data_IF_969285816914
#
_entry.id   IF_969285816914
#
_cell.length_a   1.000
_cell.length_b   1.000
_cell.length_c   1.000
_cell.angle_alpha   90.00
_cell.angle_beta   90.00
_cell.angle_gamma   90.00
#
_symmetry.space_group_name_H-M   'P 1'
#
loop_
_entity.id
_entity.type
_entity.pdbx_description
1 polymer ?
#
# COMPACT_ATOMS: atom_id res chain seq x y z
N UNK A 1 39.01 -10.74 2.52
CA UNK A 1 37.84 -11.81 1.68
C UNK A 1 36.52 -10.73 1.68
N UNK A 2 36.53 -9.73 0.80
CA UNK A 2 35.55 -8.60 1.13
C UNK A 2 33.70 -9.61 0.62
N UNK A 3 32.83 -9.20 1.47
CA UNK A 3 32.20 -9.78 1.43
C UNK A 3 31.32 -9.09 -0.29
N UNK A 4 30.96 -9.71 -1.46
CA UNK A 4 30.18 -9.09 -2.50
C UNK A 4 29.14 -8.81 -2.08
N UNK A 5 28.95 -7.36 -2.11
CA UNK A 5 27.36 -6.87 -1.61
C UNK A 5 26.99 -7.26 -3.18
N UNK A 6 26.13 -8.56 -3.57
CA UNK A 6 25.82 -8.85 -4.06
C UNK A 6 24.09 -8.00 -4.14
N UNK A 7 24.08 -7.03 -4.90
CA UNK A 7 22.63 -6.41 -5.19
C UNK A 7 21.86 -7.14 -5.58
N UNK A 8 20.77 -7.56 -4.73
CA UNK A 8 19.76 -8.52 -4.83
C UNK A 8 18.95 -8.29 -6.37
N UNK A 9 19.17 -8.73 -7.56
CA UNK A 9 18.81 -8.58 -8.77
C UNK A 9 17.57 -9.10 -8.88
N UNK A 10 16.73 -9.47 -8.13
CA UNK A 10 15.30 -9.50 -8.20
C UNK A 10 14.86 -8.36 -8.34
N UNK A 11 13.68 -8.80 -8.85
CA UNK A 11 12.35 -7.08 -8.54
C UNK A 11 12.24 -6.61 -7.56
N UNK A 12 12.20 -7.43 -6.23
CA UNK A 12 11.52 -7.31 -4.99
C UNK A 12 12.90 -7.18 -4.13
N UNK A 13 14.50 -7.62 -4.95
CA UNK A 13 15.39 -7.19 -3.81
C UNK A 13 15.70 -5.16 -4.60
N UNK A 14 15.55 -5.00 -5.42
CA UNK A 14 15.58 -3.93 -5.97
C UNK A 14 14.63 -2.62 -5.17
N UNK A 15 13.85 -3.29 -4.95
CA UNK A 15 12.86 -2.23 -4.34
C UNK A 15 13.30 -2.05 -2.50
N UNK A 16 13.62 -3.41 -2.17
CA UNK A 16 14.38 -3.52 -0.33
C UNK A 16 15.32 -2.69 -0.64
N UNK A 17 16.53 -2.79 -1.58
CA UNK A 17 17.68 -1.59 -1.36
C UNK A 17 17.09 -0.34 -1.44
N UNK A 18 16.27 0.27 -2.80
CA UNK A 18 16.35 1.37 -2.38
C UNK A 18 15.63 2.44 -1.48
N UNK A 19 14.25 1.00 -0.61
CA UNK A 19 13.58 1.68 0.70
C UNK A 19 14.78 1.93 1.83
N UNK A 20 15.81 0.67 1.91
CA UNK A 20 16.47 1.14 2.85
C UNK A 20 18.02 1.99 2.51
N UNK A 21 17.98 2.43 1.28
CA UNK A 21 19.00 3.89 1.45
C UNK A 21 18.30 5.36 1.76
N UNK A 22 16.74 5.26 1.66
CA UNK A 22 16.05 6.53 1.81
C UNK A 22 15.23 6.23 2.92
N UNK A 23 15.16 5.08 3.84
CA UNK A 23 14.53 5.07 5.41
C UNK A 23 15.69 4.14 6.24
N UNK A 24 16.50 5.39 6.66
CA UNK A 24 17.75 4.85 7.36
C UNK A 24 17.58 5.04 8.87
N UNK A 25 17.07 6.02 9.32
CA UNK A 25 16.35 6.47 10.81
C UNK A 25 15.23 5.65 10.90
N UNK A 26 15.51 5.31 12.57
CA UNK A 26 14.40 4.95 13.27
C UNK A 26 13.10 5.51 13.19
N UNK A 27 13.24 7.16 13.46
CA UNK A 27 12.11 7.98 13.14
C UNK A 27 11.19 7.70 12.18
N UNK A 28 11.89 8.07 10.51
CA UNK A 28 11.55 7.37 9.31
C UNK A 28 10.26 6.36 9.30
N UNK A 29 11.42 5.66 9.63
CA UNK A 29 10.81 3.90 9.37
C UNK A 29 9.69 3.61 10.21
N UNK A 30 9.88 3.96 11.93
CA UNK A 30 8.23 4.50 11.89
C UNK A 30 7.18 4.87 12.17
N UNK A 31 7.36 5.80 11.51
CA UNK A 31 6.66 7.05 10.59
C UNK A 31 6.23 6.41 9.28
N UNK A 32 6.62 5.73 8.51
CA UNK A 32 6.37 4.54 7.40
C UNK A 32 5.69 3.48 7.45
N UNK A 33 6.20 2.68 8.96
CA UNK A 33 5.28 1.79 9.30
C UNK A 33 3.52 1.87 8.99
N UNK A 34 3.55 2.80 9.99
CA UNK A 34 2.53 3.35 10.54
C UNK A 34 1.50 3.85 9.03
N UNK A 35 2.13 4.69 8.22
CA UNK A 35 1.60 5.67 7.32
C UNK A 35 1.31 5.12 6.26
N UNK A 36 2.39 3.91 5.59
CA UNK A 36 1.98 3.02 4.42
C UNK A 36 0.91 2.25 4.60
N UNK A 37 0.25 1.70 4.93
CA UNK A 37 -0.88 0.88 5.45
C UNK A 37 -1.91 1.83 5.91
N UNK A 38 -2.23 3.31 6.23
CA UNK A 38 -3.27 4.33 6.23
C UNK A 38 -3.25 4.49 4.46
N UNK A 39 -2.32 5.25 4.32
CA UNK A 39 -2.42 5.54 2.50
C UNK A 39 -3.06 4.47 2.05
N UNK A 40 -2.63 3.17 1.86
CA UNK A 40 -2.59 2.06 1.29
C UNK A 40 -4.43 2.00 1.21
N UNK A 41 -5.13 1.59 2.45
CA UNK A 41 -6.55 1.86 2.76
C UNK A 41 -7.18 2.91 2.31
N UNK A 42 -6.89 4.41 2.76
CA UNK A 42 -7.04 5.59 2.18
C UNK A 42 -7.58 5.79 0.51
N UNK A 43 -6.50 5.00 -0.04
CA UNK A 43 -6.05 5.06 -1.20
C UNK A 43 -7.50 4.02 -2.05
N UNK A 44 -7.73 2.98 -1.64
CA UNK A 44 -8.56 2.19 -1.70
C UNK A 44 -9.75 2.39 -1.42
N UNK A 45 -9.79 3.00 -0.70
CA UNK A 45 -11.29 3.51 -0.23
C UNK A 45 -11.65 4.81 -0.99
N UNK A 46 -10.81 5.57 -0.91
CA UNK A 46 -11.13 6.77 -2.14
C UNK A 46 -11.78 6.49 -3.73
N UNK A 47 -10.66 5.43 -3.99
CA UNK A 47 -10.43 4.97 -5.60
C UNK A 47 -12.50 4.09 -5.51
N UNK A 48 -12.77 3.19 -4.17
CA UNK A 48 -13.71 2.64 -4.03
C UNK A 48 -15.11 3.61 -4.26
N UNK A 49 -15.11 4.53 -3.44
CA UNK A 49 -15.94 5.61 -3.48
C UNK A 49 -16.38 6.20 -4.78
N UNK A 50 -15.38 6.80 -6.02
CA UNK A 50 -16.05 7.07 -7.62
C UNK A 50 -16.98 6.02 -7.82
N UNK A 51 -18.04 6.95 -8.33
CA UNK A 51 -19.29 6.31 -8.50
C UNK A 51 -18.74 5.31 -9.88
N UNK A 52 -19.08 4.36 -10.17
CA UNK A 52 -19.14 3.23 -11.09
C UNK A 52 -20.41 2.79 -12.35
N UNK A 53 -20.28 3.54 -13.30
CA UNK A 53 -21.27 2.96 -14.23
C UNK A 53 -21.76 1.60 -14.49
N UNK A 54 -23.30 1.98 -14.45
CA UNK A 54 -24.18 0.86 -14.56
C UNK A 54 -23.72 -0.09 -15.89
N UNK A 55 -22.96 -1.61 -15.64
CA UNK A 55 -22.72 -2.25 -17.11
C UNK A 55 -23.85 -3.11 -17.28
N UNK A 56 -24.85 -3.38 -17.88
CA UNK A 56 -25.68 -4.03 -18.29
C UNK A 56 -25.65 -5.95 -18.40
N UNK A 57 -24.16 -5.92 -19.24
CA UNK A 57 -23.69 -7.44 -19.10
C UNK A 57 -22.90 -7.75 -17.89
N UNK A 58 -23.16 -7.07 -16.95
CA UNK A 58 -22.76 -7.50 -15.20
C UNK A 58 -24.62 -8.31 -14.81
N UNK A 59 -25.29 -7.76 -14.98
CA UNK A 59 -26.52 -8.08 -14.57
C UNK A 59 -26.40 -8.34 -12.93
N UNK A 60 -26.45 -9.58 -12.13
CA UNK A 60 -26.73 -9.25 -10.67
C UNK A 60 -25.32 -9.12 -10.09
N UNK A 61 -24.35 -8.91 -10.93
CA UNK A 61 -23.10 -8.44 -10.56
C UNK A 61 -22.70 -7.32 -10.41
N UNK A 62 -23.74 -6.42 -11.50
CA UNK A 62 -23.46 -5.10 -10.88
C UNK A 62 -23.61 -4.47 -9.23
N UNK A 63 -22.49 -4.28 -8.83
CA UNK A 63 -21.99 -3.61 -7.28
C UNK A 63 -21.53 -4.57 -7.03
N UNK A 64 -20.71 -5.26 -7.83
CA UNK A 64 -19.30 -6.51 -7.34
C UNK A 64 -18.28 -5.66 -8.04
N UNK A 65 -18.10 -5.20 -9.10
CA UNK A 65 -17.64 -4.75 -9.66
C UNK A 65 -17.48 -3.03 -9.51
N UNK A 66 -16.04 -2.10 -9.26
CA UNK A 66 -16.04 -1.31 -9.42
C UNK A 66 -14.58 -0.61 -10.47
N UNK A 67 -14.35 0.51 -9.51
CA UNK A 67 -12.63 0.91 -10.34
C UNK A 67 -11.89 0.93 -9.10
N UNK A 68 -11.75 0.55 -7.80
CA UNK A 68 -11.17 -0.54 -6.96
C UNK A 68 -11.01 -1.68 -7.29
N UNK A 69 -12.04 -2.62 -7.92
CA UNK A 69 -12.00 -3.54 -8.43
C UNK A 69 -10.77 -4.10 -9.40
N UNK A 70 -10.89 -2.95 -10.26
CA UNK A 70 -9.55 -3.01 -11.35
C UNK A 70 -8.45 -2.66 -10.32
N UNK A 71 -8.58 -1.73 -9.78
CA UNK A 71 -7.30 -0.94 -8.64
C UNK A 71 -6.42 -2.24 -8.58
N UNK A 72 -7.51 -2.73 -7.50
CA UNK A 72 -6.58 -4.57 -6.85
C UNK A 72 -6.37 -5.47 -7.98
N UNK A 73 -6.80 -5.74 -9.05
CA UNK A 73 -6.45 -6.58 -9.77
C UNK A 73 -5.07 -6.28 -10.52
N UNK A 74 -4.85 -4.86 -10.89
CA UNK A 74 -3.39 -4.37 -11.43
C UNK A 74 -2.73 -4.47 -10.52
N UNK A 75 -3.05 -3.89 -8.91
CA UNK A 75 -1.83 -3.43 -7.85
C UNK A 75 -1.23 -5.07 -7.52
N UNK A 76 -2.26 -6.36 -7.57
CA UNK A 76 -2.07 -7.61 -7.01
C UNK A 76 -1.30 -8.26 -8.04
N UNK A 77 -1.79 -7.96 -9.55
CA UNK A 77 -0.64 -8.32 -10.65
C UNK A 77 0.94 -7.92 -10.68
N UNK A 78 0.70 -6.54 -10.69
CA UNK A 78 2.06 -5.35 -9.94
C UNK A 78 3.00 -6.72 -8.81
N UNK A 79 2.31 -7.04 -7.89
CA UNK A 79 2.95 -7.55 -7.11
C UNK A 79 3.34 -9.13 -7.04
N UNK A 80 2.84 -9.40 -7.81
CA UNK A 80 2.79 -11.07 -7.88
C UNK A 80 3.93 -11.29 -8.83
N UNK A 81 4.08 -9.84 -9.95
CA UNK A 81 5.41 -10.02 -10.82
C UNK A 81 6.49 -9.47 -9.81
N UNK A 82 6.34 -8.84 -8.62
CA UNK A 82 7.74 -8.49 -8.14
C UNK A 82 7.65 -9.76 -6.86
N UNK A 83 7.25 -10.24 -6.20
CA UNK A 83 7.42 -11.20 -5.21
C UNK A 83 5.84 -12.27 -5.17
N UNK A 84 5.70 -13.37 -5.63
CA UNK A 84 4.70 -14.41 -5.43
C UNK A 84 4.30 -14.38 -3.67
N UNK A 85 5.51 -14.50 -3.32
CA UNK A 85 5.23 -15.07 -1.97
C UNK A 85 4.33 -13.64 -0.93
N UNK A 86 5.31 -12.70 -1.62
CA UNK A 86 4.96 -11.27 -0.75
C UNK A 86 3.27 -11.26 -0.64
N UNK A 87 2.83 -11.30 -2.43
CA UNK A 87 1.54 -10.90 -2.52
C UNK A 87 0.43 -11.56 -1.41
N UNK A 88 1.09 -12.91 -1.11
CA UNK A 88 -0.19 -13.99 -0.44
C UNK A 88 -0.67 -12.68 1.16
N UNK A 89 0.34 -12.26 1.76
CA UNK A 89 0.35 -11.26 2.62
C UNK A 89 -0.52 -9.69 2.33
N UNK A 90 -0.56 -9.24 0.84
CA UNK A 90 -0.99 -8.10 0.58
C UNK A 90 -2.56 -8.40 0.14
N UNK A 91 -3.00 -9.73 -0.54
CA UNK A 91 -4.50 -10.15 -0.58
C UNK A 91 -4.76 -10.29 0.86
N UNK A 92 -4.39 -10.47 1.56
CA UNK A 92 -4.99 -10.72 3.50
C UNK A 92 -5.38 -8.98 3.52
N UNK A 93 -4.14 -8.24 3.58
CA UNK A 93 -4.70 -6.57 3.92
C UNK A 93 -5.81 -6.74 2.83
N UNK A 94 -5.53 -6.38 1.66
CA UNK A 94 -6.42 -6.04 0.73
C UNK A 94 -7.75 -6.76 1.02
N UNK A 95 -8.17 -7.95 1.67
CA UNK A 95 -9.75 -8.46 1.74
C UNK A 95 -9.77 -7.55 3.87
N UNK A 96 -8.66 -7.59 4.27
CA UNK A 96 -8.94 -6.33 5.00
C UNK A 96 -9.55 -5.22 5.42
N UNK A 97 -8.93 -4.51 4.50
CA UNK A 97 -9.66 -2.83 4.11
C UNK A 97 -10.83 -3.53 3.23
N UNK A 98 -10.93 -4.12 2.50
CA UNK A 98 -12.23 -4.25 1.66
C UNK A 98 -13.24 -4.42 2.71
N UNK A 99 -13.09 -5.14 3.58
CA UNK A 99 -14.37 -5.30 4.83
C UNK A 99 -14.30 -4.37 5.81
N UNK A 100 -13.52 -3.64 6.18
CA UNK A 100 -13.30 -2.31 6.18
C UNK A 100 -14.22 -0.88 5.80
N UNK A 101 -13.99 -0.94 4.27
CA UNK A 101 -14.71 -0.20 3.47
C UNK A 101 -16.19 -0.62 3.24
N UNK A 102 -16.50 -1.51 3.15
CA UNK A 102 -17.87 -1.84 3.45
C UNK A 102 -18.24 -1.75 4.77
N UNK A 103 -17.98 -1.33 5.54
CA UNK A 103 -18.38 -1.23 7.02
C UNK A 103 -18.81 0.22 6.83
N UNK A 104 -17.45 1.04 6.36
CA UNK A 104 -17.56 2.13 6.02
C UNK A 104 -18.64 3.17 5.43
N UNK A 105 -19.12 1.96 4.13
CA UNK A 105 -20.15 2.09 3.21
C UNK A 105 -21.69 2.30 3.89
N UNK A 106 -21.61 1.17 4.83
CA UNK A 106 -22.70 0.21 5.66
C UNK A 106 -22.97 1.72 6.39
N UNK A 107 -21.80 2.27 7.40
CA UNK A 107 -21.97 3.45 7.95
C UNK A 107 -22.74 4.46 7.72
N UNK A 108 -22.05 4.81 6.14
CA UNK A 108 -23.05 6.09 5.05
C UNK A 108 -24.29 5.67 5.15
N UNK A 109 -24.82 4.73 4.62
CA UNK A 109 -25.93 4.34 4.57
C UNK A 109 -26.92 4.65 5.72
N UNK A 110 -26.54 4.64 6.71
CA UNK A 110 -27.42 4.26 8.15
C UNK A 110 -27.13 6.31 8.45
N UNK A 111 -26.76 7.06 7.60
CA UNK A 111 -26.54 8.62 7.68
C UNK A 111 -25.35 8.64 8.47
N UNK A 112 -24.52 8.37 7.52
CA UNK A 112 -23.24 8.60 8.64
C UNK A 112 -22.51 9.81 7.00
N UNK A 113 -21.12 10.18 7.67
CA UNK A 113 -20.81 10.97 6.69
C UNK A 113 -20.57 10.45 5.47
N UNK A 114 -19.87 11.11 4.16
CA UNK A 114 -19.75 10.41 2.69
C UNK A 114 -18.57 9.55 2.45
N UNK A 115 -18.70 8.42 1.91
CA UNK A 115 -17.56 7.39 2.35
C UNK A 115 -15.85 7.80 2.37
N UNK A 116 -15.96 8.83 1.15
CA UNK A 116 -14.31 9.42 0.85
C UNK A 116 -14.15 10.13 1.99
N UNK A 117 -15.01 10.92 3.02
CA UNK A 117 -14.30 11.52 4.27
C UNK A 117 -13.68 11.47 5.26
N UNK A 118 -13.97 10.02 5.67
CA UNK A 118 -13.22 9.18 6.52
C UNK A 118 -11.56 8.85 6.09
N UNK A 119 -11.02 8.28 4.63
CA UNK A 119 -9.97 8.46 3.94
C UNK A 119 -9.34 9.27 3.85
N UNK A 120 -10.35 10.66 3.23
CA UNK A 120 -9.49 11.74 3.18
C UNK A 120 -9.33 11.78 3.90
N UNK A 121 -9.57 12.19 5.98
CA UNK A 121 -9.30 12.81 7.01
C UNK A 121 -8.08 12.02 7.34
N UNK A 122 -7.58 10.49 7.18
CA UNK A 122 -6.78 9.71 7.31
C UNK A 122 -5.47 9.96 6.39
N UNK A 123 -5.88 10.13 5.37
CA UNK A 123 -4.68 10.10 3.73
C UNK A 123 -3.89 11.67 4.52
N UNK A 124 -4.40 12.48 4.07
CA UNK A 124 -3.39 13.88 4.63
C UNK A 124 -2.82 14.25 5.64
N UNK A 125 -3.28 13.65 6.71
CA UNK A 125 -2.08 13.81 7.98
C UNK A 125 -1.26 12.43 7.53
N UNK A 126 -1.20 11.75 6.85
CA UNK A 126 -0.54 10.50 6.95
C UNK A 126 0.38 10.50 6.03
N UNK A 127 0.13 11.61 4.60
CA UNK A 127 1.09 11.95 3.89
C UNK A 127 1.94 13.25 4.07
N UNK A 128 1.14 13.98 4.99
CA UNK A 128 2.20 14.98 6.06
C UNK A 128 3.33 14.49 6.62
N UNK A 129 2.36 13.26 7.38
CA UNK A 129 3.79 12.17 8.29
C UNK A 129 4.81 11.80 7.36
N UNK A 130 4.34 11.25 6.27
CA UNK A 130 5.66 10.71 5.72
C UNK A 130 6.48 11.88 5.12
N UNK A 131 5.80 12.82 4.43
CA UNK A 131 6.81 13.82 4.02
C UNK A 131 8.12 14.45 5.57
N UNK A 132 7.52 14.51 6.81
CA UNK A 132 7.99 14.83 7.98
C UNK A 132 8.91 14.04 8.11
N UNK A 133 8.76 12.63 8.01
CA UNK A 133 9.50 11.33 8.51
C UNK A 133 10.77 11.74 7.55
N UNK A 134 10.52 11.73 6.43
CA UNK A 134 11.99 11.96 5.44
C UNK A 134 12.89 13.22 5.78
N UNK A 135 12.43 14.22 6.32
CA UNK A 135 13.61 15.53 7.04
C UNK A 135 14.84 15.39 7.53
N UNK A 136 14.66 14.16 8.37
CA UNK A 136 16.12 13.21 8.73
C UNK A 136 17.06 12.67 7.94
N UNK A 137 16.55 12.63 6.94
CA UNK A 137 17.16 11.45 5.86
C UNK A 137 18.32 12.48 5.18
N UNK A 138 18.94 11.63 4.50
CA UNK A 138 20.31 12.36 4.00
C UNK A 138 19.60 11.88 2.39
N UNK A 139 18.82 11.23 1.68
CA UNK A 139 18.38 11.14 0.80
C UNK A 139 17.14 11.42 0.97
N UNK A 140 16.83 12.77 -0.03
CA UNK A 140 15.02 13.13 0.15
C UNK A 140 14.87 12.19 -1.46
N UNK A 141 13.25 11.74 -0.96
CA UNK A 141 12.55 11.41 -2.41
C UNK A 141 12.33 12.79 -3.19
N UNK A 142 12.73 12.43 -4.58
CA UNK A 142 11.85 13.41 -5.67
C UNK A 142 10.49 13.14 -5.79
N UNK A 143 9.56 14.10 -6.74
CA UNK A 143 8.60 13.77 -6.47
C UNK A 143 7.85 12.27 -7.50
N UNK A 144 8.70 12.07 -8.21
CA UNK A 144 8.44 10.54 -9.14
C UNK A 144 8.52 9.50 -8.22
N UNK A 145 10.12 9.28 -7.23
CA UNK A 145 10.55 8.63 -6.71
C UNK A 145 8.91 8.15 -4.89
N UNK A 146 8.87 9.73 -5.03
CA UNK A 146 7.24 9.36 -3.87
C UNK A 146 5.92 9.07 -4.48
N UNK A 147 5.91 9.12 -5.82
CA UNK A 147 5.05 8.56 -6.45
C UNK A 147 4.83 6.78 -6.38
N UNK A 148 5.92 6.52 -6.94
CA UNK A 148 6.32 5.10 -6.90
C UNK A 148 6.34 4.39 -5.50
N UNK A 149 6.69 4.80 -4.51
CA UNK A 149 6.65 4.28 -3.17
C UNK A 149 5.23 4.70 -2.42
N UNK A 150 4.17 5.19 -3.40
CA UNK A 150 3.02 4.52 -3.24
C UNK A 150 2.90 3.10 -3.25
N UNK A 151 3.37 2.56 -4.66
CA UNK A 151 2.97 1.19 -4.97
C UNK A 151 4.39 0.16 -3.68
N UNK A 152 5.31 1.03 -3.87
CA UNK A 152 6.28 -0.29 -3.58
C UNK A 152 6.56 -0.02 -1.91
N UNK A 153 6.05 0.76 -1.32
CA UNK A 153 5.65 0.55 0.10
C UNK A 153 4.98 -0.38 0.61
N UNK A 154 3.97 -0.61 0.18
CA UNK A 154 3.23 -2.13 0.69
C UNK A 154 4.12 -3.49 0.59
N UNK A 155 4.84 -3.22 -0.54
CA UNK A 155 6.06 -5.02 -0.40
C UNK A 155 7.00 -4.44 0.61
N UNK A 156 7.53 -3.17 0.76
CA UNK A 156 8.58 -3.24 1.61
C UNK A 156 8.43 -3.41 2.87
N UNK A 157 6.92 -2.73 3.43
CA UNK A 157 6.39 -3.13 4.93
C UNK A 157 6.24 -4.78 4.60
N UNK A 158 5.82 -5.39 3.68
CA UNK A 158 5.29 -6.67 3.99
C UNK A 158 6.08 -7.83 4.47
N UNK A 159 8.05 -7.62 3.02
CA UNK A 159 8.86 -8.05 3.52
C UNK A 159 9.36 -7.97 4.83
N UNK A 160 9.18 -6.90 6.18
CA UNK A 160 9.82 -6.80 7.30
C UNK A 160 8.71 -7.32 8.03
N UNK A 161 7.71 -7.62 7.75
CA UNK A 161 6.38 -7.85 8.33
C UNK A 161 6.60 -9.56 8.48
N UNK A 162 7.44 -9.86 7.11
CA UNK A 162 7.37 -11.97 6.61
C UNK A 162 8.97 -12.14 7.55
N UNK A 163 9.78 -11.18 7.53
CA UNK A 163 11.20 -11.41 7.91
C UNK A 163 10.72 -11.60 9.34
N UNK A 164 10.11 -10.34 10.08
CA UNK A 164 9.93 -10.61 11.75
C UNK A 164 9.49 -12.01 12.02
N UNK A 165 8.55 -12.40 10.93
CA UNK A 165 7.45 -13.53 11.50
C UNK A 165 8.42 -14.60 10.90
N UNK A 166 9.60 -14.72 10.31
CA UNK A 166 10.26 -15.79 10.30
C UNK A 166 9.95 -16.83 8.87
N UNK A 167 9.15 -16.07 7.89
CA UNK A 167 9.03 -16.74 6.80
C UNK A 167 10.02 -16.06 6.01
N UNK A 168 10.79 -15.31 6.19
CA UNK A 168 11.96 -15.46 5.03
C UNK A 168 12.89 -15.01 5.57
N UNK A 169 14.30 -15.80 5.29
CA UNK A 169 15.58 -16.29 5.86
C UNK A 169 16.08 -14.65 5.82
N UNK A 170 16.67 -14.18 7.04
CA UNK A 170 17.85 -12.84 6.71
C UNK A 170 18.90 -13.75 6.02
N UNK A 171 18.92 -13.49 4.88
CA UNK A 171 20.07 -13.10 4.39
C UNK A 171 21.51 -12.67 4.68
#
# INVERSE_FOLDING_TARGET
>A
MGKKNTIDSTPIGNIISRFSTSHTTSTNKLIHYITIPIVSFSVLAIVWAIPFPHLDFLGKFNGFVNWASFLIAGTVYYYYRMSPFLTYGILILVFAFSALIVSLEKFHLRGGPELHIIPMALLLPALLAQVAGHRGERTQPDASSSFRSLLDGPLWLMNIIFRKAGLLKSR
#
